data_IF_275066833965
#
_entry.id   IF_275066833965
#
_cell.length_a   1.000
_cell.length_b   1.000
_cell.length_c   1.000
_cell.angle_alpha   90.00
_cell.angle_beta   90.00
_cell.angle_gamma   90.00
#
_symmetry.space_group_name_H-M   'P 1'
#
loop_
_entity.id
_entity.type
_entity.pdbx_description
1 polymer ?
#
# COMPACT_ATOMS: atom_id res chain seq x y z
N UNK A 1 -3.06 9.96 1.78
CA UNK A 1 -2.13 9.33 0.97
C UNK A 1 -2.16 10.38 -0.58
N UNK A 2 -0.46 10.51 -1.18
CA UNK A 2 -0.83 11.64 -2.27
C UNK A 2 -1.28 10.93 -3.44
N UNK A 3 -1.85 12.14 -4.12
CA UNK A 3 -2.42 12.07 -5.71
C UNK A 3 -2.20 11.39 -6.42
N UNK A 4 -0.80 11.65 -6.96
CA UNK A 4 -0.20 11.47 -7.50
C UNK A 4 0.29 10.70 -8.76
N UNK A 5 0.26 9.36 -7.91
CA UNK A 5 0.37 8.08 -8.60
C UNK A 5 -1.09 7.41 -8.58
N UNK A 6 -1.80 6.94 -7.95
CA UNK A 6 -2.78 6.38 -7.67
C UNK A 6 -3.96 6.96 -8.78
N UNK A 7 -4.27 8.44 -8.61
CA UNK A 7 -5.15 9.30 -9.08
C UNK A 7 -4.36 9.80 -10.89
N UNK A 8 -3.65 11.05 -10.73
CA UNK A 8 -3.16 11.06 -11.88
C UNK A 8 -2.42 10.89 -12.94
N UNK A 9 -1.46 9.87 -12.39
CA UNK A 9 -0.36 8.67 -13.15
C UNK A 9 -1.28 7.53 -13.83
N UNK A 10 -2.37 7.11 -13.15
CA UNK A 10 -3.79 6.09 -13.92
C UNK A 10 -4.75 6.89 -14.49
N UNK A 11 -4.84 8.14 -14.46
CA UNK A 11 -5.53 9.15 -15.21
C UNK A 11 -4.95 9.41 -16.58
N UNK A 12 -3.53 9.58 -16.50
CA UNK A 12 -2.86 9.89 -17.59
C UNK A 12 -2.56 8.47 -18.56
N UNK A 13 -1.99 7.62 -17.21
CA UNK A 13 -1.67 5.90 -18.08
C UNK A 13 -2.97 5.76 -18.90
N UNK A 14 -4.32 5.85 -18.47
CA UNK A 14 -5.74 5.20 -18.59
C UNK A 14 -5.98 6.31 -20.10
N UNK A 15 -5.95 7.37 -20.37
CA UNK A 15 -6.09 8.60 -21.34
C UNK A 15 -4.91 8.09 -22.08
N UNK A 16 -4.07 7.60 -22.09
CA UNK A 16 -2.89 7.68 -22.95
C UNK A 16 -3.01 5.96 -23.41
N UNK A 17 -3.32 5.08 -23.37
CA UNK A 17 -3.77 3.56 -23.55
C UNK A 17 -5.42 3.65 -24.36
N UNK A 18 -5.98 4.83 -24.95
CA UNK A 18 -7.15 5.09 -25.55
C UNK A 18 -8.21 5.47 -24.71
N UNK A 19 -8.59 4.87 -23.29
CA UNK A 19 -9.55 5.53 -22.51
C UNK A 19 -10.70 7.00 -22.72
N UNK A 20 -11.97 7.22 -23.18
CA UNK A 20 -12.26 8.27 -22.95
C UNK A 20 -11.60 9.22 -21.80
N UNK A 21 -12.68 10.21 -21.86
CA UNK A 21 -12.50 11.39 -20.49
C UNK A 21 -12.94 10.47 -19.21
N UNK A 22 -13.75 10.00 -19.54
CA UNK A 22 -15.06 9.45 -18.36
C UNK A 22 -15.28 8.53 -17.79
N UNK A 23 -14.37 7.53 -19.30
CA UNK A 23 -14.20 6.35 -18.13
C UNK A 23 -12.71 6.30 -17.63
N UNK A 24 -11.89 7.31 -17.92
CA UNK A 24 -10.51 7.36 -17.55
C UNK A 24 -10.39 8.10 -16.29
N UNK A 25 -11.48 8.90 -15.83
CA UNK A 25 -11.99 9.37 -14.77
C UNK A 25 -12.66 8.55 -13.65
N UNK A 26 -13.14 7.72 -13.81
CA UNK A 26 -13.94 6.54 -13.29
C UNK A 26 -12.60 5.83 -12.98
N UNK A 27 -12.10 5.29 -13.92
CA UNK A 27 -10.93 4.19 -13.65
C UNK A 27 -9.70 4.82 -12.57
N UNK A 28 -9.33 6.18 -12.53
CA UNK A 28 -8.68 7.04 -11.78
C UNK A 28 -8.86 7.68 -10.49
N UNK A 29 -10.49 7.84 -10.13
CA UNK A 29 -11.05 8.21 -9.41
C UNK A 29 -11.59 6.92 -8.22
N UNK A 30 -11.51 5.17 -9.07
CA UNK A 30 -11.57 3.86 -8.39
C UNK A 30 -10.06 3.49 -7.87
N UNK A 31 -9.56 3.70 -8.37
CA UNK A 31 -7.90 4.16 -8.13
C UNK A 31 -7.46 4.35 -6.42
N UNK A 32 -7.63 5.32 -6.69
CA UNK A 32 -7.68 6.79 -5.50
C UNK A 32 -8.74 6.53 -4.09
N UNK A 33 -9.89 5.94 -4.75
CA UNK A 33 -10.95 5.50 -3.32
C UNK A 33 -10.09 4.36 -2.50
N UNK A 34 -9.54 3.51 -3.08
CA UNK A 34 -8.37 2.24 -2.19
C UNK A 34 -8.09 3.09 -1.00
N UNK A 35 -7.28 4.22 -1.40
CA UNK A 35 -6.62 5.04 -0.49
C UNK A 35 -7.96 5.81 0.53
N UNK A 36 -8.56 6.71 -0.01
CA UNK A 36 -9.31 7.02 0.52
C UNK A 36 -10.37 6.49 1.27
N UNK A 37 -11.15 5.10 1.14
CA UNK A 37 -12.40 4.27 1.87
C UNK A 37 -11.66 3.83 2.98
N UNK A 38 -11.32 4.44 4.45
CA UNK A 38 -10.99 4.20 5.68
C UNK A 38 -12.29 3.97 6.72
N UNK A 39 -13.70 3.75 6.17
CA UNK A 39 -14.93 3.49 6.86
C UNK A 39 -14.64 2.43 7.02
N UNK A 40 -14.22 1.38 7.89
CA UNK A 40 -14.38 0.00 8.10
C UNK A 40 -15.82 -0.84 8.67
N UNK A 41 -16.40 0.11 8.96
CA UNK A 41 -17.83 -0.13 9.88
C UNK A 41 -19.11 0.70 9.55
N UNK A 42 -19.97 0.51 8.80
CA UNK A 42 -21.52 1.32 7.88
C UNK A 42 -22.35 0.70 8.17
N UNK A 43 -23.52 1.67 9.70
CA UNK A 43 -24.45 1.09 10.03
C UNK A 43 -25.36 1.53 8.74
N UNK A 44 -26.79 1.00 8.33
CA UNK A 44 -27.50 0.99 7.32
C UNK A 44 -28.79 1.61 8.17
N UNK A 45 -29.39 2.54 7.71
CA UNK A 45 -30.80 3.00 8.15
C UNK A 45 -31.82 2.17 7.40
N UNK A 46 -32.41 1.82 8.40
CA UNK A 46 -33.83 0.73 7.56
C UNK A 46 -33.40 -0.23 7.28
N UNK A 47 -34.60 -1.04 6.56
CA UNK A 47 -34.34 -2.64 6.18
C UNK A 47 -33.71 -2.27 4.93
N UNK A 48 -32.06 -3.04 4.55
CA UNK A 48 -31.80 -3.78 3.41
C UNK A 48 -32.47 -4.57 2.55
N UNK A 49 -33.41 -4.67 2.33
CA UNK A 49 -34.42 -5.09 1.26
C UNK A 49 -33.16 -5.52 0.28
N UNK A 50 -33.60 -7.27 -0.19
CA UNK A 50 -32.09 -7.58 -1.52
C UNK A 50 -30.68 -7.42 -1.15
N UNK A 51 -29.92 -6.66 -0.02
CA UNK A 51 -28.74 -6.67 -0.36
C UNK A 51 -28.09 -7.21 1.16
N UNK A 52 -27.35 -8.49 1.10
CA UNK A 52 -26.42 -9.26 1.91
C UNK A 52 -25.50 -8.19 2.81
N UNK A 53 -25.91 -8.51 4.01
CA UNK A 53 -25.47 -7.57 5.43
C UNK A 53 -25.34 -8.45 6.97
N UNK A 54 -24.25 -8.13 7.55
CA UNK A 54 -24.36 -7.95 8.88
C UNK A 54 -24.88 -7.65 9.64
N UNK A 55 -25.05 -8.14 10.96
CA UNK A 55 -26.09 -7.66 11.91
C UNK A 55 -24.87 -7.64 12.99
N UNK A 56 -24.45 -6.13 13.42
CA UNK A 56 -24.16 -5.99 14.49
C UNK A 56 -24.68 -4.69 15.65
N UNK A 57 -24.69 -5.04 17.01
CA UNK A 57 -25.22 -4.49 17.76
C UNK A 57 -26.97 -4.09 17.28
N UNK A 58 -26.98 -5.05 16.70
CA UNK A 58 -28.89 -5.17 16.75
C UNK A 58 -29.24 -4.47 15.36
N UNK A 59 -28.21 -3.99 14.45
CA UNK A 59 -28.52 -3.20 13.31
C UNK A 59 -27.73 -3.94 11.81
N UNK A 60 -28.67 -3.45 10.65
CA UNK A 60 -27.85 -3.77 9.44
C UNK A 60 -26.68 -3.05 9.12
N UNK A 61 -25.34 -3.73 9.40
CA UNK A 61 -24.15 -3.37 9.12
C UNK A 61 -23.28 -3.89 7.78
N UNK A 62 -22.42 -2.96 7.38
CA UNK A 62 -21.18 -3.56 6.47
C UNK A 62 -20.12 -3.43 7.37
N UNK A 63 -20.03 -4.63 7.99
CA UNK A 63 -18.46 -4.93 8.16
C UNK A 63 -16.55 -5.16 7.42
N UNK A 64 -15.56 -4.27 7.71
CA UNK A 64 -14.71 -4.97 7.18
C UNK A 64 -14.67 -4.14 5.58
N UNK A 65 -15.27 -2.84 5.75
CA UNK A 65 -15.07 -2.26 4.13
C UNK A 65 -14.05 -1.18 4.01
N UNK A 66 -13.27 -0.67 4.92
CA UNK A 66 -12.36 -0.24 4.44
C UNK A 66 -10.99 -0.87 3.35
N UNK A 67 -10.55 -0.31 2.73
CA UNK A 67 -9.42 -0.68 1.98
C UNK A 67 -8.47 -0.08 2.30
N UNK A 68 -8.21 0.98 2.53
CA UNK A 68 -6.78 1.50 3.69
C UNK A 68 -7.20 1.84 4.98
N UNK A 69 -6.28 1.64 5.83
CA UNK A 69 -6.54 1.78 7.69
C UNK A 69 -5.55 3.03 7.92
N UNK A 70 -5.98 3.60 8.61
CA UNK A 70 -5.09 4.67 9.32
C UNK A 70 -3.91 4.44 10.39
N UNK A 71 -3.12 4.54 9.54
CA UNK A 71 -1.22 3.61 10.03
C UNK A 71 -0.95 4.50 11.04
N UNK A 72 -1.96 5.43 11.69
CA UNK A 72 -1.31 5.91 12.89
C UNK A 72 -1.79 5.65 14.35
N UNK A 73 -2.66 4.85 13.93
CA UNK A 73 -3.66 3.72 15.02
C UNK A 73 -2.65 2.37 15.38
N UNK A 74 -1.99 2.45 16.28
CA UNK A 74 -1.32 0.98 16.77
C UNK A 74 -1.85 -0.09 16.79
N UNK A 75 -3.87 -0.18 16.79
CA UNK A 75 -4.45 -0.88 17.41
C UNK A 75 -5.09 -2.00 16.03
N UNK A 76 -4.52 -0.35 14.49
CA UNK A 76 -4.81 -1.28 13.13
C UNK A 76 -4.12 -2.24 13.00
N UNK A 77 -2.58 -2.57 13.34
CA UNK A 77 -1.81 -3.51 13.38
C UNK A 77 -2.50 -5.01 14.20
N UNK A 78 -3.30 -5.62 13.31
CA UNK A 78 -3.54 -6.91 14.00
C UNK A 78 -3.87 -7.55 12.40
N UNK A 79 -3.87 -9.13 12.70
CA UNK A 79 -3.45 -10.29 11.52
C UNK A 79 -4.69 -9.53 10.68
N UNK A 80 -5.86 -9.56 11.07
CA UNK A 80 -7.47 -9.70 10.75
C UNK A 80 -7.54 -8.47 9.17
N UNK A 81 -7.02 -7.30 10.20
CA UNK A 81 -7.06 -6.26 9.38
C UNK A 81 -6.16 -6.12 8.64
N UNK A 82 -4.99 -6.55 8.54
CA UNK A 82 -3.45 -6.35 7.87
C UNK A 82 -3.98 -7.40 6.81
N UNK A 83 -4.48 -8.64 6.84
CA UNK A 83 -4.63 -9.53 5.55
C UNK A 83 -5.88 -8.70 4.79
N UNK A 84 -6.79 -8.71 5.71
CA UNK A 84 -8.20 -7.93 4.72
C UNK A 84 -7.75 -6.42 4.19
N UNK A 85 -7.31 -6.15 4.77
CA UNK A 85 -7.30 -4.47 3.83
C UNK A 85 -5.43 -4.54 3.20
N UNK A 86 -4.70 -4.36 4.27
CA UNK A 86 -3.17 -4.15 3.61
C UNK A 86 -2.40 -4.82 2.62
N UNK A 87 -2.83 -6.23 2.79
CA UNK A 87 -1.94 -7.18 2.11
C UNK A 87 -2.85 -7.25 0.83
N UNK A 88 -4.19 -7.34 1.00
CA UNK A 88 -5.64 -7.43 -0.45
C UNK A 88 -5.18 -6.04 -1.18
N UNK A 89 -5.08 -4.77 -0.70
CA UNK A 89 -5.06 -3.81 -1.36
C UNK A 89 -3.92 -2.69 -1.86
N UNK A 90 -2.97 -2.73 -0.87
CA UNK A 90 -1.90 -2.24 -1.05
C UNK A 90 -0.24 -3.33 -1.34
N UNK A 91 -0.45 -4.42 -0.79
CA UNK A 91 0.66 -4.92 -0.49
C UNK A 91 0.39 -6.45 -0.79
N UNK A 92 -0.04 -6.68 -2.16
CA UNK A 92 -0.07 -8.14 -2.62
C UNK A 92 0.70 -9.59 -2.78
N UNK A 93 0.66 -10.58 -1.82
CA UNK A 93 1.13 -11.32 -1.99
C UNK A 93 2.25 -12.04 -3.22
N UNK A 94 3.61 -12.04 -3.25
CA UNK A 94 3.73 -12.65 -4.29
C UNK A 94 3.71 -14.18 -4.68
N UNK A 95 3.28 -15.01 -3.33
CA UNK A 95 3.43 -16.44 -3.55
C UNK A 95 4.50 -17.54 -3.85
N UNK A 96 5.40 -16.74 -3.79
CA UNK A 96 6.97 -17.48 -4.13
C UNK A 96 7.51 -17.82 -2.67
N UNK A 97 8.47 -18.95 -2.82
CA UNK A 97 9.40 -18.60 -1.57
C UNK A 97 9.26 -19.89 -0.53
N UNK A 98 10.31 -20.34 -0.01
CA UNK A 98 10.10 -21.75 0.80
C UNK A 98 9.42 -21.02 2.36
N UNK A 99 9.50 -20.17 2.63
CA UNK A 99 8.23 -20.00 4.20
C UNK A 99 7.47 -18.88 4.04
N UNK A 100 6.63 -19.06 4.65
CA UNK A 100 5.24 -18.13 4.96
C UNK A 100 5.37 -16.57 4.38
N UNK A 101 6.67 -16.34 4.98
CA UNK A 101 7.70 -14.63 5.03
C UNK A 101 7.69 -14.14 4.06
N UNK A 102 8.24 -15.44 3.06
CA UNK A 102 9.02 -15.05 1.54
C UNK A 102 8.05 -14.98 0.16
N UNK A 103 6.53 -15.83 1.05
CA UNK A 103 5.65 -15.80 0.12
C UNK A 103 4.23 -14.73 -0.14
N UNK A 104 4.73 -13.73 1.05
CA UNK A 104 4.34 -12.29 2.16
C UNK A 104 4.57 -11.30 0.54
N UNK A 105 5.99 -11.51 0.53
CA UNK A 105 6.75 -10.45 -0.23
C UNK A 105 6.17 -9.99 -1.33
N UNK A 106 5.71 -8.79 -1.53
CA UNK A 106 5.25 -7.98 -3.11
C UNK A 106 5.95 -8.67 -3.52
N UNK A 107 5.86 -8.78 -5.15
CA UNK A 107 7.01 -8.89 -6.19
C UNK A 107 6.29 -8.23 -7.18
N UNK A 108 6.87 -6.78 -7.88
CA UNK A 108 6.61 -7.06 -9.42
C UNK A 108 6.07 -7.99 -10.48
N UNK A 109 4.60 -8.03 -11.21
CA UNK A 109 4.08 -8.56 -11.80
C UNK A 109 4.03 -10.45 -11.47
N UNK A 110 4.18 -10.14 -9.93
CA UNK A 110 3.57 -11.92 -9.51
C UNK A 110 2.03 -12.38 -9.95
N UNK A 111 2.30 -13.59 -9.78
CA UNK A 111 1.38 -14.47 -10.21
C UNK A 111 -0.30 -14.08 -9.94
N UNK A 112 -0.29 -13.36 -8.39
CA UNK A 112 -0.92 -13.55 -7.70
C UNK A 112 -2.02 -11.74 -8.36
N UNK A 113 -1.10 -11.06 -8.51
CA UNK A 113 -1.73 -9.76 -8.97
C UNK A 113 -1.71 -9.88 -10.63
N UNK A 114 -1.14 -10.24 -11.28
CA UNK A 114 -1.69 -10.60 -12.82
C UNK A 114 -3.29 -11.28 -13.31
N UNK A 115 -3.14 -12.45 -12.25
CA UNK A 115 -4.24 -13.25 -12.02
C UNK A 115 -5.63 -12.78 -11.85
N UNK A 116 -5.50 -11.65 -10.69
CA UNK A 116 -6.69 -10.75 -10.53
C UNK A 116 -7.01 -9.37 -12.05
N UNK A 117 -5.67 -9.11 -12.24
CA UNK A 117 -5.65 -8.26 -13.65
C UNK A 117 -6.59 -8.64 -14.43
N UNK A 118 -6.42 -10.12 -15.03
CA UNK A 118 -6.85 -10.69 -15.88
C UNK A 118 -8.37 -10.90 -15.45
N UNK A 119 -8.97 -11.44 -14.63
CA UNK A 119 -9.80 -11.62 -14.32
C UNK A 119 -10.76 -10.60 -14.17
N UNK A 120 -10.56 -9.39 -13.48
CA UNK A 120 -11.39 -7.78 -13.92
C UNK A 120 -11.33 -7.25 -15.15
N UNK A 121 -10.10 -7.71 -16.10
CA UNK A 121 -10.39 -7.10 -17.33
C UNK A 121 -11.54 -7.80 -18.53
N UNK A 122 -11.72 -9.41 -17.83
CA UNK A 122 -13.05 -9.74 -18.27
C UNK A 122 -14.30 -9.16 -18.11
N UNK A 123 -14.29 -8.52 -16.97
CA UNK A 123 -15.86 -8.17 -16.30
C UNK A 123 -15.94 -6.95 -16.65
N UNK A 124 -14.98 -6.39 -17.46
CA UNK A 124 -15.49 -5.35 -18.10
C UNK A 124 -16.10 -3.87 -17.33
N UNK A 125 -15.69 -3.94 -16.61
CA UNK A 125 -16.15 -3.23 -15.26
C UNK A 125 -15.13 -2.35 -15.03
N UNK A 126 -15.40 -0.68 -15.01
CA UNK A 126 -14.37 0.48 -15.27
C UNK A 126 -13.63 0.77 -13.26
N UNK A 127 -14.77 0.28 -12.50
CA UNK A 127 -15.11 0.78 -11.17
C UNK A 127 -13.57 -0.26 -10.39
N UNK A 128 -14.24 -1.69 -10.57
CA UNK A 128 -13.35 -2.54 -10.26
C UNK A 128 -11.83 -2.59 -10.92
N UNK A 129 -11.79 -2.35 -12.31
CA UNK A 129 -10.16 -1.79 -12.89
C UNK A 129 -9.54 -1.62 -12.01
N UNK A 130 -10.26 0.00 -11.88
CA UNK A 130 -9.72 1.02 -11.38
C UNK A 130 -9.12 0.36 -9.72
N UNK A 131 -10.18 0.12 -9.03
CA UNK A 131 -9.84 -0.54 -7.60
C UNK A 131 -8.36 -1.70 -7.71
N UNK A 132 -8.34 -2.54 -9.03
CA UNK A 132 -7.17 -3.42 -9.25
C UNK A 132 -6.16 -2.97 -9.71
N UNK A 133 -6.17 -1.94 -9.82
CA UNK A 133 -4.92 -1.01 -11.03
C UNK A 133 -4.02 -0.56 -9.63
N UNK A 134 -4.93 -0.14 -8.69
CA UNK A 134 -4.40 0.40 -7.25
C UNK A 134 -3.21 -0.50 -6.55
N UNK A 135 -3.80 -1.99 -6.19
CA UNK A 135 -2.72 -3.01 -5.33
C UNK A 135 -1.46 -3.04 -6.60
N UNK A 136 -2.20 -3.29 -8.18
CA UNK A 136 -0.68 -3.63 -9.08
C UNK A 136 0.52 -2.63 -8.96
N UNK A 137 -0.01 -1.25 -8.78
CA UNK A 137 1.10 0.03 -8.59
C UNK A 137 1.60 0.15 -7.35
N UNK A 138 0.96 -0.52 -5.96
CA UNK A 138 1.70 -0.54 -5.32
C UNK A 138 2.92 -1.85 -4.60
N UNK A 139 2.07 -2.94 -5.31
CA UNK A 139 3.00 -4.35 -5.11
C UNK A 139 4.12 -3.86 -6.09
N UNK A 140 3.80 -3.63 -7.21
CA UNK A 140 5.26 -3.04 -8.19
C UNK A 140 6.15 -2.30 -7.67
N UNK A 141 5.84 -1.20 -6.86
CA UNK A 141 6.80 -0.38 -5.86
C UNK A 141 6.85 -0.55 -4.89
N UNK A 142 6.58 -1.31 -4.26
CA UNK A 142 6.70 -2.05 -2.64
C UNK A 142 7.25 -3.36 -2.82
N UNK A 143 8.05 -3.84 -4.23
CA UNK A 143 8.57 -5.46 -4.29
C UNK A 143 8.95 -5.23 -3.19
N UNK A 144 9.67 -6.55 -2.52
CA UNK A 144 10.22 -6.52 -1.49
C UNK A 144 9.80 -6.22 0.03
N UNK A 145 8.52 -6.27 0.34
CA UNK A 145 7.74 -5.73 1.25
C UNK A 145 6.67 -6.60 1.44
N UNK A 146 6.04 -6.87 2.50
CA UNK A 146 5.30 -7.71 3.49
C UNK A 146 3.91 -6.81 3.49
N UNK A 147 2.72 -6.98 3.28
CA UNK A 147 1.27 -6.19 4.23
C UNK A 147 1.36 -6.45 5.94
N UNK A 148 2.12 -7.68 6.03
CA UNK A 148 2.21 -7.95 7.46
C UNK A 148 3.16 -7.14 8.42
N UNK A 149 3.05 -6.50 9.26
CA UNK A 149 4.19 -6.63 10.23
C UNK A 149 5.10 -7.96 10.64
N UNK A 150 6.51 -7.23 10.10
CA UNK A 150 7.50 -8.58 10.36
C UNK A 150 8.83 -7.74 10.36
N UNK A 151 9.64 -8.39 11.10
CA UNK A 151 11.27 -7.73 10.99
C UNK A 151 11.85 -7.92 9.46
N UNK A 152 10.98 -9.02 9.08
CA UNK A 152 11.47 -9.25 7.38
C UNK A 152 11.18 -8.06 6.35
N UNK A 153 10.31 -7.06 6.90
CA UNK A 153 10.04 -5.70 6.42
C UNK A 153 11.43 -4.82 6.46
N UNK A 154 12.33 -5.26 7.60
CA UNK A 154 13.20 -3.84 8.30
C UNK A 154 13.85 -3.64 7.16
N UNK A 155 14.39 -2.48 7.61
CA UNK A 155 15.27 -1.66 6.14
C UNK A 155 16.59 -1.64 6.77
N UNK A 156 17.60 -2.24 6.22
CA UNK A 156 18.90 -2.61 6.53
C UNK A 156 20.18 -1.19 6.20
N UNK A 157 19.45 -0.54 5.15
CA UNK A 157 20.23 0.49 4.49
C UNK A 157 19.30 1.14 3.62
N UNK A 158 19.43 2.54 3.65
CA UNK A 158 19.01 3.18 2.58
C UNK A 158 19.83 4.38 1.98
N UNK A 159 19.21 4.02 0.49
CA UNK A 159 20.05 5.40 -0.42
C UNK A 159 19.53 6.14 -1.03
N UNK A 160 19.32 7.41 -1.16
CA UNK A 160 18.74 8.30 -1.92
C UNK A 160 20.02 8.81 -3.06
N UNK A 161 19.68 9.01 -4.46
CA UNK A 161 20.91 9.74 -5.50
C UNK A 161 20.03 11.12 -5.80
N UNK A 162 19.92 11.94 -4.91
CA UNK A 162 19.56 13.31 -5.30
C UNK A 162 20.46 14.31 -6.30
N UNK A 163 19.97 13.90 -7.25
CA UNK A 163 20.65 14.86 -8.63
C UNK A 163 19.94 16.21 -8.01
N UNK A 164 21.04 17.07 -7.02
CA UNK A 164 20.26 18.75 -6.91
C UNK A 164 20.72 19.62 -8.09
N UNK A 165 19.56 19.74 -8.80
CA UNK A 165 19.44 21.28 -9.18
C UNK A 165 17.99 21.70 -8.55
N UNK A 166 18.42 22.68 -7.67
CA UNK A 166 17.67 24.24 -7.22
C UNK A 166 16.81 23.97 -5.94
N UNK A 167 16.94 23.19 -5.10
CA UNK A 167 15.78 23.45 -3.69
C UNK A 167 16.49 23.56 -2.79
N UNK A 168 16.80 24.94 -2.12
CA UNK A 168 17.73 25.21 -1.12
C UNK A 168 17.35 24.99 0.32
N UNK A 169 15.44 24.40 0.39
CA UNK A 169 15.24 24.78 1.72
C UNK A 169 15.08 23.67 2.44
N UNK A 170 15.16 22.32 1.83
CA UNK A 170 14.92 21.03 2.57
C UNK A 170 16.19 20.71 2.73
N UNK A 171 17.57 21.55 2.74
CA UNK A 171 19.15 21.26 2.77
C UNK A 171 19.15 20.95 4.50
N UNK A 172 18.92 21.91 5.32
CA UNK A 172 18.97 22.46 6.66
C UNK A 172 18.56 20.82 7.59
N UNK A 173 17.24 20.80 7.65
CA UNK A 173 16.98 19.20 7.41
C UNK A 173 17.29 17.62 7.60
N UNK A 174 17.77 17.45 6.43
CA UNK A 174 18.25 16.59 5.61
C UNK A 174 19.58 16.30 6.48
N UNK A 175 20.67 17.46 6.87
CA UNK A 175 21.68 17.31 7.53
C UNK A 175 21.63 17.19 8.97
N UNK A 176 20.54 17.48 9.83
CA UNK A 176 20.53 17.47 10.74
C UNK A 176 19.58 15.60 10.99
N UNK A 177 19.04 15.28 10.48
CA UNK A 177 18.44 13.97 10.29
C UNK A 177 19.34 12.85 10.41
N UNK A 178 20.72 12.81 8.91
CA UNK A 178 21.70 12.47 8.89
C UNK A 178 22.92 12.11 10.08
N UNK A 179 22.91 13.40 10.55
CA UNK A 179 24.09 13.70 11.73
C UNK A 179 23.51 12.50 13.22
N UNK A 180 22.08 12.90 13.43
CA UNK A 180 21.53 12.07 14.49
C UNK A 180 21.09 10.85 14.00
N UNK A 181 21.14 9.93 12.95
CA UNK A 181 20.95 8.68 12.47
C UNK A 181 21.19 7.88 13.26
N UNK A 182 21.90 7.50 14.21
CA UNK A 182 22.35 6.37 15.07
C UNK A 182 21.08 6.58 16.41
N UNK A 183 21.12 7.47 16.61
CA UNK A 183 20.38 7.97 18.13
C UNK A 183 18.48 7.72 17.59
N UNK A 184 18.33 8.65 16.36
CA UNK A 184 17.20 8.46 15.68
C UNK A 184 16.52 6.93 15.22
N UNK A 185 17.45 6.73 14.50
CA UNK A 185 17.03 4.77 14.34
C UNK A 185 16.84 4.30 15.36
N UNK A 186 17.56 4.44 16.32
CA UNK A 186 17.11 3.79 18.34
C UNK A 186 16.09 4.14 18.03
N UNK A 187 15.42 5.37 18.22
CA UNK A 187 14.17 6.02 18.77
C UNK A 187 12.88 5.67 17.73
N UNK A 188 13.26 5.63 16.25
CA UNK A 188 12.17 5.27 15.37
C UNK A 188 11.71 3.68 15.31
N UNK A 189 13.42 2.84 15.77
CA UNK A 189 12.88 1.35 15.56
C UNK A 189 11.88 0.98 17.26
N UNK A 190 12.06 1.89 18.00
CA UNK A 190 11.50 1.62 19.57
C UNK A 190 9.74 2.50 19.65
N UNK A 191 9.60 3.28 18.51
CA UNK A 191 7.97 3.75 18.43
C UNK A 191 7.72 3.65 17.07
N UNK A 192 8.13 2.82 15.80
CA UNK A 192 7.45 2.54 14.59
C UNK A 192 7.61 1.31 14.52
N UNK A 193 6.25 0.05 14.45
CA UNK A 193 6.78 -1.06 14.67
C UNK A 193 6.82 -1.53 13.19
N UNK A 194 7.97 -2.56 13.26
CA UNK A 194 8.68 -2.94 11.75
C UNK A 194 7.42 -3.27 10.79
N UNK A 195 7.04 -2.23 10.69
CA UNK A 195 6.72 -1.90 8.81
C UNK A 195 7.25 -1.13 7.47
N UNK A 196 8.03 -1.98 7.05
CA UNK A 196 9.40 -1.38 6.15
C UNK A 196 9.02 -0.44 4.99
N UNK A 197 7.43 -0.20 5.08
CA UNK A 197 6.85 0.94 4.28
C UNK A 197 7.24 2.06 5.28
N UNK A 198 6.70 2.23 6.70
CA UNK A 198 7.16 2.74 7.46
C UNK A 198 8.51 3.49 7.17
N UNK A 199 8.82 2.91 7.51
CA UNK A 199 11.03 3.06 7.39
C UNK A 199 11.23 3.68 6.26
N UNK A 200 10.61 3.35 4.91
CA UNK A 200 11.06 3.68 3.45
C UNK A 200 10.32 4.76 3.81
N UNK A 201 9.80 5.55 4.13
CA UNK A 201 8.72 6.83 4.22
C UNK A 201 7.75 6.91 3.14
N UNK A 202 8.39 8.33 2.48
CA UNK A 202 7.37 8.63 1.22
C UNK A 202 8.29 7.88 -0.28
N UNK A 203 9.33 7.51 0.19
CA UNK A 203 10.98 7.44 -1.11
C UNK A 203 9.94 6.41 -2.10
N UNK A 204 9.31 5.20 -1.72
CA UNK A 204 8.39 4.52 -3.15
C UNK A 204 7.89 5.31 -4.23
N UNK A 205 6.83 6.32 -3.12
CA UNK A 205 6.10 7.35 -3.97
C UNK A 205 6.61 8.40 -4.79
N UNK A 206 7.79 8.50 -4.41
CA UNK A 206 7.95 10.22 -5.14
C UNK A 206 8.92 9.55 -6.59
N UNK A 207 8.18 10.07 -7.40
CA UNK A 207 8.16 9.62 -9.07
C UNK A 207 9.43 9.70 -9.94
N UNK A 208 10.15 11.34 -8.86
CA UNK A 208 11.62 12.01 -9.75
C UNK A 208 12.55 11.07 -8.31
N UNK A 209 12.37 10.63 -7.54
CA UNK A 209 13.46 9.96 -6.65
C UNK A 209 14.16 8.55 -6.81
N UNK A 210 15.43 9.21 -7.28
CA UNK A 210 16.31 7.92 -7.44
C UNK A 210 16.53 7.64 -6.07
N UNK A 211 16.32 6.17 -5.67
CA UNK A 211 16.53 5.54 -4.13
C UNK A 211 16.66 3.73 -4.33
N UNK A 212 17.71 3.40 -3.53
CA UNK A 212 17.69 1.95 -3.29
C UNK A 212 17.36 1.77 -1.46
N UNK A 213 17.67 0.14 -1.27
CA UNK A 213 17.78 -0.03 -0.28
C UNK A 213 17.81 -1.64 0.05
N UNK A 214 18.22 -1.74 1.05
CA UNK A 214 18.74 -3.25 1.25
C UNK A 214 17.73 -3.71 2.65
N UNK A 215 17.04 -4.88 2.44
CA UNK A 215 16.53 -5.83 3.30
C UNK A 215 17.16 -7.10 3.52
N UNK A 216 16.49 -7.88 4.58
CA UNK A 216 16.64 -9.42 4.81
C UNK A 216 16.49 -10.14 3.80
N UNK A 217 17.17 -10.75 3.39
CA UNK A 217 16.60 -12.22 2.51
C UNK A 217 17.11 -13.47 2.71
N UNK A 218 17.09 -13.83 4.18
CA UNK A 218 17.31 -14.78 4.70
C UNK A 218 15.58 -15.30 4.97
N UNK A 219 15.71 -16.68 5.16
CA UNK A 219 14.25 -17.47 5.94
C UNK A 219 13.95 -17.51 6.82
N UNK A 220 14.56 -16.77 7.26
CA UNK A 220 14.45 -17.54 8.97
C UNK A 220 13.59 -16.12 9.95
N UNK A 221 12.34 -16.64 10.32
CA UNK A 221 12.02 -15.63 11.67
C UNK A 221 12.99 -16.02 12.26
N UNK A 222 13.59 -14.62 13.16
CA UNK A 222 13.95 -14.71 14.49
C UNK A 222 12.82 -13.79 15.19
N UNK A 223 12.63 -14.69 16.44
CA UNK A 223 11.58 -14.55 17.42
C UNK A 223 12.34 -13.76 18.24
N UNK A 224 13.78 -13.01 18.16
CA UNK A 224 14.59 -12.26 19.03
C UNK A 224 14.61 -10.56 18.88
#
# INVERSE_FOLDING_TARGET
MKKDAHYYAVLAFARAVGFQKDAAQIIAYSSQFVDDSKINHIIIKGNPDNIEHDIIDDKPAFFNMATCHSYFKIKTFNFSAMTNNTCAFHFVPGCDGKSFVKKLRCKQESRVILKILKEVKKENDLVKFGMVLHPFADTFSHQGFSGLLSKVNDIRDIRTIIKVVGVITHKISKILKWLFKSKFDKLLDWGMPAYGHGQAMEYPDLPYLKWSYKYDYSDQFSET
#
